data_IF_672606804132
#
_entry.id   IF_672606804132
#
_cell.length_a   1.000
_cell.length_b   1.000
_cell.length_c   1.000
_cell.angle_alpha   90.00
_cell.angle_beta   90.00
_cell.angle_gamma   90.00
#
_symmetry.space_group_name_H-M   'P 1'
#
loop_
_entity.id
_entity.type
_entity.pdbx_description
1 polymer ?
#
# COMPACT_ATOMS: atom_id res chain seq x y z
N UNK A 1 -11.61 -2.76 -20.36
CA UNK A 1 -11.40 -1.77 -18.77
C UNK A 1 -11.88 -0.78 -19.50
N UNK A 2 -13.05 -0.22 -19.16
CA UNK A 2 -13.16 1.06 -19.83
C UNK A 2 -13.26 2.09 -19.26
N UNK A 3 -12.43 3.48 -19.42
CA UNK A 3 -12.53 4.27 -18.20
C UNK A 3 -13.61 5.14 -17.56
N UNK A 4 -13.96 5.33 -16.68
CA UNK A 4 -14.99 5.93 -15.52
C UNK A 4 -15.58 7.01 -16.48
N UNK A 5 -15.77 7.61 -16.96
CA UNK A 5 -16.18 8.80 -17.64
C UNK A 5 -17.17 9.57 -16.83
N UNK A 6 -16.51 10.43 -15.49
CA UNK A 6 -17.06 10.94 -14.83
C UNK A 6 -17.41 12.49 -15.49
N UNK A 7 -19.02 12.76 -16.01
CA UNK A 7 -18.95 13.98 -16.53
C UNK A 7 -19.30 15.03 -15.34
N UNK A 8 -19.05 15.39 -14.58
CA UNK A 8 -19.40 16.47 -13.22
C UNK A 8 -18.67 18.12 -13.75
N UNK A 9 -17.47 18.08 -14.37
CA UNK A 9 -16.96 19.62 -14.39
C UNK A 9 -17.47 20.23 -15.50
N UNK A 10 -18.28 20.44 -16.64
CA UNK A 10 -18.50 20.73 -17.59
C UNK A 10 -19.00 22.43 -17.60
N UNK A 11 -19.31 22.45 -16.25
CA UNK A 11 -19.95 23.83 -16.02
C UNK A 11 -20.04 24.36 -14.35
N UNK A 12 -18.52 23.97 -13.73
CA UNK A 12 -18.49 24.78 -12.27
C UNK A 12 -18.12 26.22 -12.48
N UNK A 13 -18.21 26.70 -12.29
CA UNK A 13 -18.32 28.14 -11.91
C UNK A 13 -17.64 28.66 -10.54
N UNK A 14 -16.82 29.30 -10.38
CA UNK A 14 -16.22 30.13 -9.58
C UNK A 14 -16.51 31.76 -9.77
N UNK A 15 -17.52 32.32 -8.52
CA UNK A 15 -17.87 33.61 -8.71
C UNK A 15 -18.02 34.42 -10.39
N UNK A 16 -18.58 33.49 -11.65
CA UNK A 16 -18.90 33.56 -12.29
C UNK A 16 -17.79 33.40 -13.57
N UNK A 17 -16.78 32.80 -12.93
CA UNK A 17 -15.74 32.52 -13.91
C UNK A 17 -15.46 30.79 -13.98
N UNK A 18 -15.45 30.62 -15.36
CA UNK A 18 -14.95 29.21 -15.66
C UNK A 18 -13.86 28.36 -15.03
N UNK A 19 -13.72 27.52 -14.13
CA UNK A 19 -12.56 26.99 -13.16
C UNK A 19 -11.84 26.44 -14.19
N UNK A 20 -10.85 26.29 -14.53
CA UNK A 20 -9.30 25.82 -15.30
C UNK A 20 -9.19 24.58 -14.30
N UNK A 21 -9.36 23.41 -15.82
CA UNK A 21 -9.14 21.95 -15.47
C UNK A 21 -7.67 21.80 -15.46
N UNK A 22 -7.23 21.55 -14.36
CA UNK A 22 -5.84 21.25 -14.13
C UNK A 22 -5.52 19.99 -13.54
N UNK A 23 -4.29 19.18 -14.25
CA UNK A 23 -4.04 17.79 -14.24
C UNK A 23 -3.70 17.02 -13.15
N UNK A 24 -2.81 18.23 -11.95
CA UNK A 24 -2.57 17.86 -10.85
C UNK A 24 -1.97 19.41 -9.56
N UNK A 25 -2.68 19.16 -8.57
CA UNK A 25 -2.85 20.40 -8.09
C UNK A 25 -1.87 19.89 -5.92
N UNK A 26 -1.41 20.77 -5.60
CA UNK A 26 -1.01 20.36 -4.33
C UNK A 26 -2.59 20.85 -3.04
N UNK A 27 -2.98 20.33 -2.42
CA UNK A 27 -3.79 20.81 -1.94
C UNK A 27 -3.31 20.21 -0.33
N UNK A 28 -3.80 21.24 0.51
CA UNK A 28 -3.31 20.45 1.83
C UNK A 28 -1.70 19.77 2.18
N UNK A 29 -0.43 20.22 1.36
CA UNK A 29 0.56 19.85 1.38
C UNK A 29 0.45 18.04 0.72
N UNK A 30 -0.30 17.58 0.22
CA UNK A 30 -0.99 16.31 -0.81
C UNK A 30 -0.99 16.59 -2.19
N UNK A 31 -0.18 16.28 -2.95
CA UNK A 31 -0.73 16.26 -4.39
C UNK A 31 -1.69 15.38 -5.19
N UNK A 32 -2.88 15.99 -5.08
CA UNK A 32 -4.00 15.71 -6.05
C UNK A 32 -4.12 15.63 -7.40
N UNK A 33 -3.86 14.25 -7.98
CA UNK A 33 -4.01 14.32 -9.68
C UNK A 33 -5.12 14.33 -10.00
N UNK A 34 -5.26 14.31 -11.06
CA UNK A 34 -6.99 14.21 -12.10
C UNK A 34 -7.10 12.92 -12.39
N UNK A 35 -5.83 11.73 -13.25
CA UNK A 35 -5.88 10.81 -12.53
C UNK A 35 -5.30 10.87 -11.25
N UNK A 36 -6.30 9.93 -10.87
CA UNK A 36 -6.21 9.33 -9.23
C UNK A 36 -5.65 7.87 -10.09
N UNK A 37 -4.19 7.60 -9.93
CA UNK A 37 -3.21 7.05 -10.68
C UNK A 37 -3.32 5.92 -9.44
N UNK A 38 -4.22 6.06 -8.32
CA UNK A 38 -4.62 5.26 -6.91
C UNK A 38 -4.00 4.16 -7.30
N UNK A 39 -4.02 3.42 -8.50
CA UNK A 39 -3.23 2.15 -9.16
C UNK A 39 -1.88 2.17 -9.14
N UNK A 40 -1.39 3.30 -9.27
CA UNK A 40 0.13 3.11 -9.31
C UNK A 40 0.92 2.94 -7.93
N UNK A 41 0.29 4.39 -7.03
CA UNK A 41 0.81 4.11 -5.88
C UNK A 41 0.24 3.24 -4.54
N UNK A 42 -0.99 2.87 -4.85
CA UNK A 42 -1.73 1.35 -4.35
C UNK A 42 -0.98 0.62 -4.65
N UNK A 43 -0.29 0.08 -6.05
CA UNK A 43 0.63 -0.88 -6.40
C UNK A 43 1.73 -0.93 -5.94
N UNK A 44 2.42 0.69 -5.78
CA UNK A 44 3.68 0.37 -4.41
C UNK A 44 3.78 0.40 -3.37
N UNK A 45 2.55 0.35 -2.58
CA UNK A 45 1.90 0.55 -1.17
C UNK A 45 1.73 -1.41 -1.47
N UNK A 46 1.25 -1.81 -2.34
CA UNK A 46 0.74 -3.12 -1.72
C UNK A 46 2.41 -4.14 -2.20
N UNK A 47 3.46 -3.61 -3.05
CA UNK A 47 4.28 -4.27 -3.59
C UNK A 47 5.10 -3.82 -2.22
N UNK A 48 5.48 -2.90 -1.66
CA UNK A 48 6.23 -2.85 -0.16
C UNK A 48 5.52 -3.56 0.71
N UNK A 49 3.86 -3.40 0.74
CA UNK A 49 3.85 -4.75 2.05
C UNK A 49 4.14 -6.28 1.89
N UNK A 50 4.33 -6.57 0.27
CA UNK A 50 4.29 -7.66 0.04
C UNK A 50 5.90 -8.35 0.45
N UNK A 51 6.67 -7.66 0.23
CA UNK A 51 8.08 -7.55 0.22
C UNK A 51 8.61 -7.60 1.80
N UNK A 52 7.71 -7.02 2.44
CA UNK A 52 7.57 -6.72 3.98
C UNK A 52 7.56 -8.25 4.63
N UNK A 53 6.16 -9.30 4.37
CA UNK A 53 5.81 -9.83 4.50
C UNK A 53 6.53 -11.28 4.36
N UNK A 54 6.85 -11.44 2.81
CA UNK A 54 7.98 -12.16 2.70
C UNK A 54 9.24 -12.38 3.67
N UNK A 55 9.94 -11.16 3.67
CA UNK A 55 11.12 -10.79 5.07
C UNK A 55 10.16 -10.98 5.95
N UNK A 56 9.17 -11.15 6.86
CA UNK A 56 9.00 -11.61 8.21
C UNK A 56 9.05 -13.13 8.14
N UNK A 57 8.40 -13.56 6.98
CA UNK A 57 7.85 -14.99 7.12
C UNK A 57 9.06 -15.71 6.86
N UNK A 58 10.25 -15.74 6.09
CA UNK A 58 11.73 -16.15 6.06
C UNK A 58 12.31 -15.98 7.71
N UNK A 59 12.11 -15.01 8.17
CA UNK A 59 12.33 -14.91 9.69
C UNK A 59 12.02 -15.77 10.80
N UNK A 60 10.79 -15.83 10.34
CA UNK A 60 9.64 -17.04 11.31
C UNK A 60 10.70 -18.29 10.98
N UNK A 61 10.18 -18.70 9.93
CA UNK A 61 10.50 -20.05 9.42
C UNK A 61 12.52 -20.19 9.66
N UNK A 62 12.95 -19.02 9.75
CA UNK A 62 14.54 -19.57 10.34
C UNK A 62 14.97 -19.33 11.56
N UNK A 63 13.56 -19.41 12.19
CA UNK A 63 13.78 -19.75 13.95
C UNK A 63 12.93 -21.03 13.84
N UNK A 64 13.20 -22.14 13.24
CA UNK A 64 12.84 -23.23 13.88
C UNK A 64 13.27 -23.56 15.14
N UNK A 65 12.96 -23.71 16.84
CA UNK A 65 13.41 -24.14 17.93
C UNK A 65 13.76 -25.27 17.51
N UNK A 66 15.27 -25.71 17.39
CA UNK A 66 15.95 -27.18 17.49
C UNK A 66 15.19 -28.07 18.61
N UNK A 67 14.73 -28.79 18.51
CA UNK A 67 14.39 -30.15 19.16
C UNK A 67 15.66 -30.03 20.69
N UNK A 68 15.46 -29.45 21.53
CA UNK A 68 16.35 -29.39 22.51
C UNK A 68 16.27 -31.20 23.64
N UNK A 69 17.06 -31.95 22.76
CA UNK A 69 16.97 -32.89 23.11
C UNK A 69 17.36 -33.20 24.45
N UNK A 70 16.90 -32.93 25.35
CA UNK A 70 17.32 -33.03 26.93
C UNK A 70 16.54 -34.41 27.47
N UNK A 71 17.76 -35.47 26.96
CA UNK A 71 17.36 -36.51 27.78
C UNK A 71 16.86 -36.93 28.72
N UNK A 72 15.63 -36.93 29.63
CA UNK A 72 16.35 -37.68 31.51
C UNK A 72 16.69 -38.36 31.67
N UNK A 73 17.87 -38.96 32.39
CA UNK A 73 18.36 -39.37 32.60
C UNK A 73 17.67 -40.31 33.57
N UNK A 74 16.93 -40.98 33.64
CA UNK A 74 16.33 -41.94 34.36
C UNK A 74 17.27 -42.79 34.66
N UNK A 75 18.13 -42.63 35.81
CA UNK A 75 18.33 -43.53 37.25
C UNK A 75 19.05 -43.08 37.86
N UNK A 76 18.97 -42.93 39.13
CA UNK A 76 19.87 -43.02 40.45
C UNK A 76 20.97 -44.71 41.16
N UNK A 77 21.64 -44.23 41.62
CA UNK A 77 22.61 -45.10 41.96
C UNK A 77 22.41 -45.71 43.44
#
# INVERSE_FOLDING_TARGET
MTPYKRRLNDDINMNGEKLEEVTSFMYLGATLSRYCTSTTEVRLRMTRATEAMVRLSRLWSSSSPSPCSTRPSLYPS
#
